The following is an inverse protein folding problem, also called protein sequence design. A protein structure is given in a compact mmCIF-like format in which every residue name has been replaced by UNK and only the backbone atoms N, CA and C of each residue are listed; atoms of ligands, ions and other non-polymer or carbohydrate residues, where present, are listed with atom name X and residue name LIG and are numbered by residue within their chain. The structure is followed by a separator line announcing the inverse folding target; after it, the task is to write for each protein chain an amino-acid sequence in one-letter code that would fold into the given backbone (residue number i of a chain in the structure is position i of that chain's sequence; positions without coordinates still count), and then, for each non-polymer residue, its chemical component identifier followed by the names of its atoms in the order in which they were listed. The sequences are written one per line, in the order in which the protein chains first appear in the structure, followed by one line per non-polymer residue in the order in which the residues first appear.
data_IF_630331937439
#
_entry.id   IF_630331937439
#
_cell.length_a   1.000
_cell.length_b   1.000
_cell.length_c   1.000
_cell.angle_alpha   90.00
_cell.angle_beta   90.00
_cell.angle_gamma   90.00
#
_symmetry.space_group_name_H-M   'P 1'
#
loop_
_entity.id
_entity.type
_entity.pdbx_description
1 polymer ?
#
# COMPACT_ATOMS: atom_id res chain seq x y z
N UNK A 1 -12.12 1.03 -21.94
CA UNK A 1 -10.38 0.70 -22.67
C UNK A 1 -9.90 2.06 -22.08
N UNK A 2 -10.26 2.77 -21.37
CA UNK A 2 -9.14 4.06 -20.14
C UNK A 2 -8.30 3.62 -19.60
N UNK A 3 -9.03 1.84 -18.67
CA UNK A 3 -8.49 2.00 -16.89
C UNK A 3 -7.29 0.90 -17.37
N UNK A 4 -6.98 0.12 -18.57
CA UNK A 4 -5.65 -1.01 -19.25
C UNK A 4 -4.67 0.74 -19.10
N UNK A 5 -4.74 1.48 -19.68
CA UNK A 5 -3.62 2.52 -20.10
C UNK A 5 -3.00 3.03 -18.74
N UNK A 6 -4.12 3.01 -17.62
CA UNK A 6 -3.34 3.66 -16.26
C UNK A 6 -2.34 2.85 -15.87
N UNK A 7 -3.00 1.75 -15.41
CA UNK A 7 -2.22 0.45 -14.95
C UNK A 7 -0.69 0.44 -15.88
N UNK A 8 -0.31 0.45 -17.09
CA UNK A 8 0.91 -0.03 -17.21
C UNK A 8 1.63 1.48 -17.63
N UNK A 9 1.00 2.23 -17.61
CA UNK A 9 1.61 3.78 -18.09
C UNK A 9 2.12 4.27 -16.72
N UNK A 10 0.98 3.92 -15.45
CA UNK A 10 1.73 4.44 -14.10
C UNK A 10 2.21 3.82 -12.83
N UNK A 11 1.48 2.14 -13.08
CA UNK A 11 2.09 1.64 -12.03
C UNK A 11 3.31 0.82 -12.20
N UNK A 12 3.75 0.65 -13.39
CA UNK A 12 5.14 0.31 -14.22
C UNK A 12 6.07 0.99 -13.63
N UNK A 13 6.23 2.04 -13.96
CA UNK A 13 7.18 2.89 -13.74
C UNK A 13 7.28 3.72 -12.39
N UNK A 14 6.16 3.03 -11.13
CA UNK A 14 6.13 3.30 -9.67
C UNK A 14 6.56 1.89 -9.28
N UNK A 15 6.41 1.10 -9.63
CA UNK A 15 7.08 -0.80 -9.55
C UNK A 15 8.30 -0.07 -9.77
N UNK A 16 8.96 0.31 -10.58
CA UNK A 16 10.66 0.58 -10.83
C UNK A 16 10.86 1.75 -9.35
N UNK A 17 10.10 2.73 -9.47
CA UNK A 17 11.03 3.68 -8.25
C UNK A 17 10.97 2.81 -7.16
N UNK A 18 10.03 1.34 -7.00
CA UNK A 18 10.54 1.24 -5.22
C UNK A 18 11.89 0.64 -5.29
N UNK A 19 12.46 0.03 -6.07
CA UNK A 19 13.95 -0.53 -6.12
C UNK A 19 15.15 0.70 -6.07
N UNK A 20 14.84 2.23 -6.34
CA UNK A 20 15.54 3.02 -6.17
C UNK A 20 15.31 3.70 -4.33
N UNK A 21 16.79 3.21 -4.27
CA UNK A 21 17.49 4.17 -2.65
C UNK A 21 17.32 5.30 -2.34
N UNK A 22 16.42 6.14 -2.95
CA UNK A 22 16.46 7.89 -2.69
C UNK A 22 15.09 7.56 -1.97
N UNK A 23 15.38 8.49 -0.96
CA UNK A 23 14.42 8.62 -0.25
C UNK A 23 13.17 9.95 -0.38
N UNK A 24 13.70 11.04 -1.50
CA UNK A 24 12.75 11.81 -1.84
C UNK A 24 12.05 11.28 -3.30
N UNK A 25 12.14 10.12 -3.65
CA UNK A 25 11.70 9.48 -4.98
C UNK A 25 10.70 8.14 -4.27
N UNK A 26 11.09 7.79 -3.09
CA UNK A 26 10.02 7.12 -2.58
C UNK A 26 8.52 7.70 -2.01
N UNK A 27 9.08 8.65 -1.44
CA UNK A 27 8.14 9.87 -1.07
C UNK A 27 7.17 10.04 -2.19
N UNK A 28 7.91 10.67 -3.25
CA UNK A 28 7.02 10.80 -4.11
C UNK A 28 6.30 10.31 -4.76
N UNK A 29 6.99 8.61 -4.88
CA UNK A 29 6.00 7.36 -5.36
C UNK A 29 5.07 7.23 -4.42
N UNK A 30 4.84 7.42 -3.12
CA UNK A 30 3.99 7.01 -1.93
C UNK A 30 2.90 7.93 -2.35
N UNK A 31 3.06 9.11 -2.40
CA UNK A 31 1.75 10.81 -2.73
C UNK A 31 1.23 10.10 -3.70
N UNK A 32 1.76 9.77 -4.81
CA UNK A 32 1.24 9.12 -6.00
C UNK A 32 0.03 8.35 -6.01
N UNK A 33 0.86 6.78 -5.31
CA UNK A 33 -0.42 6.64 -5.02
C UNK A 33 -1.02 6.39 -4.21
N UNK A 34 -1.06 7.59 -2.95
CA UNK A 34 -2.09 7.78 -1.96
C UNK A 34 -3.23 8.74 -2.92
N UNK A 35 -2.63 9.75 -3.73
CA UNK A 35 -3.34 10.01 -4.65
C UNK A 35 -4.18 9.03 -5.52
N UNK A 36 -3.41 7.87 -6.05
CA UNK A 36 -4.23 7.31 -6.53
C UNK A 36 -5.45 6.17 -6.24
N UNK A 37 -5.14 6.54 -5.12
CA UNK A 37 -6.17 5.04 -3.66
C UNK A 37 -7.10 6.42 -3.94
N UNK A 38 -7.12 7.70 -3.71
CA UNK A 38 -8.10 8.26 -2.95
C UNK A 38 -8.84 8.74 -4.30
N UNK A 39 -8.67 9.33 -5.52
CA UNK A 39 -8.88 9.41 -6.67
C UNK A 39 -9.59 8.73 -7.59
N UNK A 40 -9.15 7.17 -7.41
CA UNK A 40 -9.37 6.53 -8.13
C UNK A 40 -9.30 4.62 -8.10
N UNK A 41 -9.65 4.59 -6.24
CA UNK A 41 -9.69 3.51 -6.05
C UNK A 41 -10.87 2.28 -6.20
N UNK A 42 -11.87 2.95 -6.92
CA UNK A 42 -13.13 2.11 -7.71
C UNK A 42 -12.45 1.70 -8.52
N UNK A 43 -12.09 2.65 -9.37
CA UNK A 43 -11.74 2.61 -11.21
C UNK A 43 -10.09 1.47 -11.06
N UNK A 44 -9.40 1.01 -10.42
CA UNK A 44 -8.40 0.43 -10.16
C UNK A 44 -8.92 -1.22 -10.13
N UNK A 45 -10.04 -1.52 -11.08
CA UNK A 45 -10.16 -3.36 -11.04
C UNK A 45 -8.85 -3.93 -11.70
N UNK A 46 -8.58 -4.61 -10.64
CA UNK A 46 -7.43 -5.79 -11.13
C UNK A 46 -5.71 -5.63 -10.74
N UNK A 47 -5.92 -4.29 -10.30
CA UNK A 47 -3.62 -3.55 -10.38
C UNK A 47 -3.45 -3.58 -9.01
N UNK A 48 -4.90 -4.18 -7.94
CA UNK A 48 -4.18 -4.17 -6.70
C UNK A 48 -3.50 -4.57 -6.04
N UNK A 49 -2.82 -5.91 -6.72
CA UNK A 49 -1.82 -6.34 -5.88
C UNK A 49 -0.35 -5.98 -6.28
N UNK A 50 -0.26 -4.76 -7.30
CA UNK A 50 0.75 -4.63 -7.68
C UNK A 50 0.61 -3.05 -6.62
N UNK A 51 -0.33 -2.27 -6.58
CA UNK A 51 -0.63 -1.75 -5.52
C UNK A 51 0.03 -1.94 -3.95
N UNK A 52 -0.43 -2.86 -3.42
CA UNK A 52 -0.13 -3.37 -2.45
C UNK A 52 1.08 -3.68 -1.93
N UNK A 53 2.11 -4.28 -3.37
CA UNK A 53 3.42 -4.75 -3.46
C UNK A 53 4.00 -3.35 -3.31
N UNK A 54 3.98 -1.98 -4.13
CA UNK A 54 4.07 -0.69 -3.91
C UNK A 54 4.40 -0.29 -2.78
N UNK A 55 2.98 -0.71 -1.51
CA UNK A 55 3.03 0.17 0.00
C UNK A 55 3.62 -1.18 0.64
N UNK A 56 3.57 -2.03 0.39
CA UNK A 56 4.27 -3.10 1.12
C UNK A 56 5.93 -3.14 0.99
N UNK A 57 6.80 -2.61 0.05
CA UNK A 57 7.81 -2.24 -0.36
C UNK A 57 8.79 -1.35 0.72
N UNK A 58 7.84 -0.53 0.77
CA UNK A 58 7.99 0.45 2.09
C UNK A 58 8.14 -0.08 3.63
N UNK A 59 9.79 -0.14 3.99
CA UNK A 59 9.64 -1.13 5.18
C UNK A 59 10.84 -0.67 6.43
N UNK A 60 10.92 -1.44 6.77
CA UNK A 60 12.36 -1.41 7.96
C UNK A 60 13.12 -0.27 7.90
N UNK A 61 13.36 -0.91 6.77
CA UNK A 61 15.28 0.25 6.09
C UNK A 61 14.68 1.98 5.82
N UNK A 62 13.37 2.27 5.89
CA UNK A 62 12.97 3.86 5.65
C UNK A 62 12.62 4.39 7.10
N UNK A 63 12.47 6.29 6.69
CA UNK A 63 12.43 6.86 7.81
C UNK A 63 10.66 6.45 8.43
N UNK A 64 10.65 6.63 9.91
CA UNK A 64 9.37 6.46 10.14
C UNK A 64 8.30 6.88 9.34
N UNK A 65 8.49 8.19 9.08
CA UNK A 65 7.36 9.12 8.15
C UNK A 65 7.05 8.85 6.96
N UNK A 66 7.65 7.56 6.87
CA UNK A 66 7.43 7.36 5.10
C UNK A 66 6.86 5.97 5.71
N UNK A 67 6.89 5.13 6.48
CA UNK A 67 6.75 4.12 7.45
C UNK A 67 5.14 4.13 7.60
N UNK A 68 4.55 5.34 8.02
CA UNK A 68 3.94 5.86 8.52
C UNK A 68 2.77 6.47 7.55
N UNK A 69 3.29 7.07 6.52
CA UNK A 69 2.37 7.30 5.23
C UNK A 69 2.00 6.25 4.59
N UNK A 70 3.13 4.74 4.43
CA UNK A 70 2.42 3.46 3.77
C UNK A 70 1.56 2.73 4.54
N UNK A 71 1.42 2.64 5.77
CA UNK A 71 0.48 1.97 6.36
C UNK A 71 -0.64 3.00 6.32
N UNK A 72 -0.97 4.73 6.47
CA UNK A 72 -1.53 5.08 6.04
C UNK A 72 -2.78 5.24 4.36
N UNK A 73 -1.72 4.39 3.78
CA UNK A 73 -2.57 3.87 2.34
C UNK A 73 -2.80 2.74 2.27
N UNK A 74 -2.34 1.78 3.22
CA UNK A 74 -2.43 0.43 3.43
C UNK A 74 -4.43 0.07 4.46
N UNK A 75 -4.05 1.08 5.13
CA UNK A 75 -5.29 0.78 6.08
C UNK A 75 -6.83 1.53 5.22
N UNK A 76 -6.48 2.32 4.53
CA UNK A 76 -7.36 3.00 3.61
C UNK A 76 -8.00 1.71 2.50
N UNK A 77 -6.90 1.00 1.89
CA UNK A 77 -6.91 -0.07 1.02
C UNK A 77 -8.09 -1.24 1.84
N UNK A 78 -7.39 -1.44 2.93
CA UNK A 78 -7.82 -2.28 4.31
C UNK A 78 -9.22 -2.18 4.47
N UNK A 79 -10.24 -0.70 4.60
CA UNK A 79 -10.77 -0.45 5.28
C UNK A 79 -12.22 -0.29 4.27
N UNK A 80 -11.45 1.07 3.00
CA UNK A 80 -12.87 0.74 2.07
C UNK A 80 -12.46 -0.27 0.85
N UNK A 81 -11.63 -0.31 0.50
CA UNK A 81 -11.65 -1.36 -0.58
C UNK A 81 -11.50 -3.10 -0.29
N UNK A 82 -11.32 -2.87 0.86
CA UNK A 82 -11.39 -4.61 1.08
C UNK A 82 -12.29 -5.75 0.55
N UNK A 83 -13.93 -5.31 0.73
CA UNK A 83 -14.69 -6.00 -0.16
C UNK A 83 -14.53 -5.87 -1.61
N UNK A 84 -14.11 -4.67 -1.93
CA UNK A 84 -13.84 -4.87 -3.19
C UNK A 84 -12.65 -5.27 -4.07
N UNK A 85 -12.06 -5.94 -3.73
CA UNK A 85 -10.76 -6.63 -3.97
C UNK A 85 -11.15 -8.14 -4.16
N UNK A 86 -10.46 -8.79 -5.58
CA UNK A 86 -10.29 -10.07 -5.92
C UNK A 86 -9.57 -11.02 -4.57
N UNK A 87 -9.83 -12.14 -4.20
CA UNK A 87 -9.49 -12.80 -3.23
C UNK A 87 -8.02 -13.08 -3.55
N UNK A 88 -7.26 -13.19 -5.04
CA UNK A 88 -5.77 -13.27 -5.01
C UNK A 88 -4.79 -12.09 -4.21
N UNK A 89 -5.53 -10.90 -3.86
CA UNK A 89 -5.09 -9.98 -2.94
C UNK A 89 -5.02 -10.12 -1.70
N UNK A 90 -5.84 -10.95 -0.80
CA UNK A 90 -5.74 -11.12 0.29
C UNK A 90 -4.33 -11.82 1.03
N UNK A 91 -3.48 -12.37 0.31
CA UNK A 91 -2.07 -13.11 1.00
C UNK A 91 -1.49 -11.64 0.87
N UNK A 92 -1.24 -10.92 -0.14
CA UNK A 92 -0.60 -9.81 -0.17
C UNK A 92 -1.21 -8.66 0.85
N UNK A 93 -2.45 -8.77 0.90
CA UNK A 93 -2.44 -7.58 2.07
C UNK A 93 -2.34 -8.41 3.65
N UNK A 94 -2.41 -9.44 4.01
CA UNK A 94 -1.65 -10.15 5.04
C UNK A 94 -1.02 -10.42 5.40
N UNK A 95 0.38 -10.19 4.53
CA UNK A 95 2.23 -10.58 4.20
C UNK A 95 2.40 -9.11 4.44
N UNK A 96 2.07 -7.66 4.15
CA UNK A 96 2.08 -6.26 4.23
C UNK A 96 2.10 -5.98 5.26
N UNK A 97 0.48 -6.63 5.76
CA UNK A 97 0.10 -6.04 7.61
C UNK A 97 0.82 -6.58 8.27
N UNK A 98 1.62 -7.85 8.03
CA UNK A 98 2.62 -8.80 9.09
C UNK A 98 4.04 -7.47 8.91
N UNK A 99 4.30 -7.07 7.84
CA UNK A 99 5.72 -6.26 7.58
C UNK A 99 5.25 -5.37 8.33
N UNK A 100 4.02 -4.40 8.38
CA UNK A 100 4.09 -3.36 9.11
C UNK A 100 3.98 -3.60 10.68
N UNK A 101 3.53 -4.69 10.90
CA UNK A 101 3.13 -5.27 12.73
C UNK A 101 4.63 -5.78 12.94
N UNK A 102 5.45 -5.77 12.38
CA UNK A 102 6.63 -6.25 12.37
C UNK A 102 7.71 -5.16 12.69
N UNK A 103 7.26 -3.76 12.51
CA UNK A 103 8.23 -2.86 13.15
C UNK A 103 8.71 -2.47 14.35
N UNK A 104 9.17 -2.71 14.81
CA UNK A 104 9.80 -2.99 16.28
C UNK A 104 9.65 -1.08 16.86
N UNK A 105 10.20 -0.03 15.18
CA UNK A 105 11.07 1.11 15.62
C UNK A 105 9.65 2.13 16.36
N UNK A 106 8.39 1.85 15.79
CA UNK A 106 6.90 2.72 15.81
C UNK A 106 5.87 1.61 15.79
N UNK A 107 6.27 1.31 17.41
CA UNK A 107 4.91 0.47 18.00
C UNK A 107 3.58 1.06 17.94
N UNK A 108 2.88 2.24 17.69
CA UNK A 108 1.71 2.70 17.42
C UNK A 108 1.31 2.21 16.05
N UNK A 109 2.57 2.27 14.84
CA UNK A 109 2.27 1.17 13.51
C UNK A 109 1.86 -0.04 13.88
N UNK A 110 3.06 -1.03 14.65
CA UNK A 110 2.38 -2.26 14.86
C UNK A 110 1.48 -2.75 15.42
N UNK A 111 0.99 -1.64 16.18
CA UNK A 111 -0.49 -1.95 16.92
C UNK A 111 -1.66 -1.74 16.19
N UNK A 112 -1.78 -0.50 15.76
CA UNK A 112 -2.56 -0.31 14.60
C UNK A 112 -2.63 -1.31 13.34
N UNK A 113 -1.95 -1.88 12.83
CA UNK A 113 -1.69 -2.98 11.73
C UNK A 113 -2.45 -4.06 12.37
N UNK A 114 -2.12 -4.65 13.80
CA UNK A 114 -3.36 -5.48 14.20
C UNK A 114 -4.28 -4.90 14.50
N UNK A 115 -4.93 -3.74 15.02
CA UNK A 115 -6.00 -3.41 15.41
C UNK A 115 -7.17 -3.39 14.02
N UNK A 116 -6.63 -2.88 12.81
CA UNK A 116 -6.80 -2.49 11.31
C UNK A 116 -7.54 -4.67 11.01
N UNK A 117 -6.39 -5.05 11.14
CA UNK A 117 -6.53 -6.66 10.71
C UNK A 117 -7.84 -7.20 11.40
N UNK A 118 -8.05 -7.04 13.35
CA UNK A 118 -8.68 -7.34 13.68
C UNK A 118 -10.39 -6.41 13.79
N UNK A 119 -10.12 -5.40 13.38
CA UNK A 119 -11.56 -4.68 13.58
C UNK A 119 -12.21 -4.76 12.26
N UNK A 120 -11.85 -5.19 10.93
CA UNK A 120 -12.16 -5.66 9.57
C UNK A 120 -12.60 -6.99 9.37
N UNK A 121 -12.58 -8.01 10.66
CA UNK A 121 -13.11 -9.18 11.05
C UNK A 121 -14.61 -9.53 12.03
N UNK A 122 -14.37 -8.10 12.85
CA UNK A 122 -15.64 -8.61 13.74
C UNK A 122 -17.12 -7.18 12.96
#
# INVERSE_FOLDING_TARGET
MAVQDLTDLVLEPLTQLTDIKFNDVQEKQLQCVQYLLHCYGDEINGSWLRLINIIGAIGQSHSDKHIRSAFQCFQLVVTDYLPTLNPNCYPACVDTAAKFGHQEHDLNISLAAIGSLVGSLI
#
